data_IF_050596214937
#
_entry.id   IF_050596214937
#
_cell.length_a   1.000
_cell.length_b   1.000
_cell.length_c   1.000
_cell.angle_alpha   90.00
_cell.angle_beta   90.00
_cell.angle_gamma   90.00
#
_symmetry.space_group_name_H-M   'P 1'
#
loop_
_entity.id
_entity.type
_entity.pdbx_description
1 polymer ?
#
# COMPACT_ATOMS: atom_id res chain seq x y z
N UNK A 1 -14.62 41.03 26.14
CA UNK A 1 -14.90 39.37 25.44
C UNK A 1 -13.09 39.48 25.60
N UNK A 2 -13.09 38.70 26.77
CA UNK A 2 -11.14 38.54 26.99
C UNK A 2 -11.31 37.04 26.09
N UNK A 3 -10.30 37.48 24.92
CA UNK A 3 -9.24 36.74 23.97
C UNK A 3 -8.25 35.83 24.83
N UNK A 4 -8.80 34.61 25.66
CA UNK A 4 -7.44 34.20 26.26
C UNK A 4 -6.85 33.52 25.04
N UNK A 5 -5.37 33.64 25.19
CA UNK A 5 -4.27 32.82 24.16
C UNK A 5 -4.55 31.64 24.65
N UNK A 6 -4.08 30.42 23.34
CA UNK A 6 -4.31 29.35 23.95
C UNK A 6 -3.08 28.99 24.23
N UNK A 7 -2.32 28.03 25.37
CA UNK A 7 -1.37 27.53 25.49
C UNK A 7 -0.42 26.93 24.78
N UNK A 8 0.89 26.58 24.40
CA UNK A 8 1.28 26.25 23.49
C UNK A 8 0.72 24.69 23.22
N UNK A 9 0.50 23.93 24.20
CA UNK A 9 -0.38 22.92 24.02
C UNK A 9 -2.13 22.32 23.96
N UNK A 10 -2.53 23.35 23.67
CA UNK A 10 -3.64 23.54 23.50
C UNK A 10 -3.87 23.74 21.52
N UNK A 11 -2.72 25.13 21.57
CA UNK A 11 -2.67 24.91 20.24
C UNK A 11 -1.86 23.93 19.48
N UNK A 12 -0.85 22.87 19.80
CA UNK A 12 -0.63 22.06 19.17
C UNK A 12 -1.17 20.73 19.34
N UNK A 13 -2.12 20.30 20.48
CA UNK A 13 -3.86 19.69 20.13
C UNK A 13 -4.62 20.07 19.07
N UNK A 14 -4.86 21.29 19.00
CA UNK A 14 -5.76 21.71 18.32
C UNK A 14 -5.23 21.30 16.84
N UNK A 15 -3.99 21.69 16.48
CA UNK A 15 -3.27 21.52 15.07
C UNK A 15 -3.20 19.93 15.00
N UNK A 16 -3.12 19.14 15.61
CA UNK A 16 -2.30 18.16 15.21
C UNK A 16 -4.13 17.16 15.26
N UNK A 17 -5.00 17.27 15.86
CA UNK A 17 -6.29 16.40 16.27
C UNK A 17 -7.62 17.25 15.15
N UNK A 18 -7.42 18.66 14.74
CA UNK A 18 -8.71 19.46 14.32
C UNK A 18 -8.07 20.06 12.56
N UNK A 19 -7.06 19.86 12.70
CA UNK A 19 -6.56 20.92 10.98
C UNK A 19 -5.63 19.37 10.59
N UNK A 20 -5.19 18.62 11.13
CA UNK A 20 -3.88 17.43 10.55
C UNK A 20 -4.28 16.11 10.73
N UNK A 21 -5.14 16.34 11.32
CA UNK A 21 -5.49 14.45 11.35
C UNK A 21 -5.30 13.49 10.50
N UNK A 22 -6.42 14.20 9.25
CA UNK A 22 -6.21 13.15 8.29
C UNK A 22 -4.80 13.27 7.42
N UNK A 23 -4.12 14.03 7.52
CA UNK A 23 -3.14 14.38 6.93
C UNK A 23 -1.74 13.78 7.68
N UNK A 24 -1.76 13.68 8.90
CA UNK A 24 -1.17 12.83 9.70
C UNK A 24 -1.43 11.29 9.61
N UNK A 25 -2.46 10.65 9.57
CA UNK A 25 -3.11 9.28 9.36
C UNK A 25 -2.54 8.81 8.05
N UNK A 26 -2.71 10.02 6.77
CA UNK A 26 -2.47 9.44 5.62
C UNK A 26 -0.95 9.38 5.44
N UNK A 27 -0.29 9.98 5.78
CA UNK A 27 1.27 10.12 6.34
C UNK A 27 1.75 8.77 7.30
N UNK A 28 0.89 8.57 8.15
CA UNK A 28 1.43 7.24 8.63
C UNK A 28 1.06 5.92 8.37
N UNK A 29 -0.25 5.92 7.31
CA UNK A 29 -0.84 4.92 6.75
C UNK A 29 0.30 4.62 5.14
N UNK A 30 0.82 5.75 4.71
CA UNK A 30 1.62 5.79 3.15
C UNK A 30 3.07 4.93 3.51
N UNK A 31 3.43 5.46 4.72
CA UNK A 31 4.35 5.19 5.62
C UNK A 31 4.71 3.71 5.71
N UNK A 32 3.85 3.15 6.55
CA UNK A 32 3.61 1.85 6.92
C UNK A 32 3.23 0.96 5.52
N UNK A 33 2.92 1.09 4.40
CA UNK A 33 2.34 0.24 2.82
C UNK A 33 3.67 0.45 2.55
N UNK A 34 4.48 1.42 2.59
CA UNK A 34 5.62 1.65 2.21
C UNK A 34 6.77 0.61 2.52
N UNK A 35 6.73 0.52 3.43
CA UNK A 35 7.59 -0.78 4.62
C UNK A 35 7.40 -2.03 4.01
N UNK A 36 6.12 -2.40 4.44
CA UNK A 36 5.53 -3.56 3.37
C UNK A 36 6.02 -3.99 2.35
N UNK A 37 5.98 -3.04 1.06
CA UNK A 37 6.27 -2.79 0.02
C UNK A 37 7.87 -3.75 -0.10
N UNK A 38 8.55 -2.75 0.61
CA UNK A 38 10.03 -2.99 0.32
C UNK A 38 10.53 -4.37 1.71
N UNK A 39 9.63 -4.54 2.38
CA UNK A 39 9.89 -5.83 3.26
C UNK A 39 9.66 -7.34 2.39
N UNK A 40 8.63 -6.87 1.48
CA UNK A 40 8.25 -7.84 0.75
C UNK A 40 9.12 -8.16 -0.91
N UNK A 41 9.98 -6.67 -1.37
CA UNK A 41 11.03 -6.83 -2.16
C UNK A 41 11.94 -7.74 -1.54
N UNK A 42 12.62 -7.59 -0.50
CA UNK A 42 13.31 -8.31 0.24
C UNK A 42 13.06 -10.20 0.47
N UNK A 43 11.70 -9.93 0.58
CA UNK A 43 11.46 -11.37 0.82
C UNK A 43 11.16 -11.97 -0.49
N UNK A 44 10.58 -11.79 -1.48
CA UNK A 44 10.80 -12.43 -3.07
C UNK A 44 12.36 -12.28 -3.34
N UNK A 45 13.50 -11.60 -3.32
CA UNK A 45 14.47 -11.69 -3.63
C UNK A 45 15.35 -12.66 -2.71
N UNK A 46 14.84 -12.89 -1.54
CA UNK A 46 15.58 -14.37 -0.63
C UNK A 46 14.71 -15.95 -0.35
N UNK A 47 13.38 -15.83 -1.48
CA UNK A 47 12.50 -16.77 -1.49
C UNK A 47 13.34 -17.45 -2.81
N UNK A 48 12.71 -19.47 -2.60
CA UNK A 48 13.43 -20.20 -3.48
C UNK A 48 12.84 -19.78 -5.15
N UNK A 49 14.10 -20.13 -5.63
CA UNK A 49 13.89 -19.88 -7.36
C UNK A 49 12.61 -20.01 -7.85
N UNK A 50 11.44 -21.21 -7.41
CA UNK A 50 10.63 -21.61 -8.30
C UNK A 50 9.81 -20.55 -8.14
N UNK A 51 9.88 -20.11 -6.42
CA UNK A 51 8.70 -19.43 -5.94
C UNK A 51 8.76 -18.09 -6.39
N UNK A 52 10.09 -17.61 -6.59
CA UNK A 52 10.22 -15.85 -7.12
C UNK A 52 9.16 -15.11 -7.81
N UNK A 53 8.97 -15.82 -9.00
CA UNK A 53 8.05 -14.88 -10.04
C UNK A 53 6.37 -15.08 -9.45
N UNK A 54 6.10 -15.88 -9.03
CA UNK A 54 4.69 -16.09 -8.16
C UNK A 54 4.16 -14.95 -7.33
N UNK A 55 5.52 -15.10 -6.10
CA UNK A 55 5.59 -14.21 -4.86
C UNK A 55 5.72 -12.52 -5.33
N UNK A 56 6.60 -12.66 -6.63
CA UNK A 56 6.95 -11.16 -6.94
C UNK A 56 5.98 -10.56 -7.93
N UNK A 57 4.71 -11.26 -8.32
CA UNK A 57 3.51 -11.06 -8.87
C UNK A 57 2.33 -10.88 -8.02
N UNK A 58 2.37 -11.57 -6.95
CA UNK A 58 1.35 -10.76 -5.20
C UNK A 58 2.65 -9.42 -5.00
N UNK A 59 3.54 -9.01 -5.11
CA UNK A 59 4.03 -8.06 -4.71
C UNK A 59 3.93 -7.44 -5.26
N UNK A 60 3.56 -6.64 -6.37
CA UNK A 60 3.40 -6.64 -7.76
C UNK A 60 1.84 -5.71 -7.45
N UNK A 61 0.92 -7.17 -7.51
CA UNK A 61 -0.41 -6.59 -7.26
C UNK A 61 -0.70 -5.96 -5.82
N UNK A 62 0.11 -6.18 -4.94
CA UNK A 62 -0.22 -5.58 -3.77
C UNK A 62 0.15 -3.98 -3.81
N UNK A 63 1.04 -3.67 -4.46
CA UNK A 63 1.84 -2.29 -4.92
C UNK A 63 0.80 -1.33 -5.61
N UNK A 64 0.10 -2.15 -6.73
CA UNK A 64 -0.22 -1.30 -7.90
C UNK A 64 -1.59 -1.10 -6.89
N UNK A 65 -2.19 -2.35 -6.12
CA UNK A 65 -3.69 -1.87 -5.26
C UNK A 65 -3.47 -0.55 -4.31
N UNK A 66 -2.34 -0.45 -3.87
CA UNK A 66 -2.19 0.78 -3.04
C UNK A 66 -2.10 1.78 -4.11
N UNK A 67 -1.70 2.12 -5.29
CA UNK A 67 -1.33 3.08 -6.21
C UNK A 67 -2.82 3.17 -5.90
N UNK A 68 -3.70 2.39 -6.98
CA UNK A 68 -5.12 2.52 -7.16
C UNK A 68 -6.01 3.53 -6.25
N UNK A 69 -6.14 3.12 -5.12
CA UNK A 69 -6.39 3.32 -3.54
C UNK A 69 -6.27 4.68 -3.60
N UNK A 70 -5.49 5.67 -3.64
CA UNK A 70 -4.73 6.77 -3.60
C UNK A 70 -4.63 7.64 -5.13
N UNK A 71 -5.02 6.75 -5.66
CA UNK A 71 -4.72 7.52 -7.55
C UNK A 71 -5.10 8.49 -8.03
N UNK A 72 -6.32 8.97 -7.49
CA UNK A 72 -7.06 10.70 -7.81
C UNK A 72 -5.83 11.85 -6.33
N UNK A 73 -4.94 10.81 -5.65
CA UNK A 73 -3.99 12.30 -4.88
C UNK A 73 -2.68 12.10 -6.06
N UNK A 74 -2.47 11.05 -6.36
CA UNK A 74 -1.22 10.94 -7.14
C UNK A 74 -1.09 11.56 -8.49
N UNK A 75 -2.40 12.20 -9.10
CA UNK A 75 -2.57 12.83 -10.19
C UNK A 75 -3.14 14.53 -10.15
N UNK A 76 -3.35 13.76 -8.94
CA UNK A 76 -3.51 15.61 -8.84
C UNK A 76 -2.88 16.23 -8.15
N UNK A 77 -1.73 15.76 -7.21
CA UNK A 77 -0.39 16.22 -7.19
C UNK A 77 0.75 15.68 -8.24
N UNK A 78 0.38 15.34 -9.67
CA UNK A 78 1.05 15.50 -11.15
C UNK A 78 2.37 14.46 -10.73
N UNK A 79 2.36 13.31 -9.52
CA UNK A 79 3.25 12.66 -9.35
C UNK A 79 3.28 11.44 -10.27
N UNK A 80 1.94 11.25 -10.93
CA UNK A 80 1.62 10.34 -12.03
C UNK A 80 1.01 11.21 -13.25
N UNK A 81 1.24 10.55 -14.33
CA UNK A 81 -0.14 11.05 -15.15
C UNK A 81 -1.33 10.31 -15.20
N UNK A 82 -2.25 11.05 -16.11
CA UNK A 82 -3.73 9.85 -16.04
C UNK A 82 -3.17 8.91 -17.09
N UNK A 83 -2.10 9.08 -17.90
CA UNK A 83 -2.07 7.80 -18.82
C UNK A 83 -0.83 6.79 -17.58
N UNK A 84 -0.14 7.02 -17.21
CA UNK A 84 0.41 5.90 -16.45
C UNK A 84 -0.68 5.87 -15.20
N UNK A 85 -1.71 6.56 -14.71
CA UNK A 85 -2.77 6.13 -14.15
C UNK A 85 -3.59 4.65 -14.79
N UNK A 86 -4.14 5.40 -15.63
CA UNK A 86 -4.33 3.71 -16.54
C UNK A 86 -3.84 2.84 -16.90
N UNK A 87 -2.53 2.82 -17.13
CA UNK A 87 -1.78 1.50 -16.74
C UNK A 87 -1.85 1.06 -15.54
N UNK A 88 -1.97 1.55 -14.39
CA UNK A 88 -1.64 0.85 -13.28
C UNK A 88 -3.16 0.10 -13.15
N UNK A 89 -3.82 0.62 -13.21
CA UNK A 89 -5.37 0.10 -13.64
C UNK A 89 -4.88 -1.35 -14.28
N UNK A 90 -4.67 -1.29 -15.52
CA UNK A 90 -4.99 -1.87 -16.68
C UNK A 90 -3.39 -3.55 -15.75
N UNK A 91 -2.59 -3.12 -15.28
CA UNK A 91 -1.65 -3.96 -14.81
C UNK A 91 -1.94 -4.55 -13.49
N UNK A 92 -2.81 -4.11 -13.04
CA UNK A 92 -3.42 -4.85 -11.71
C UNK A 92 -4.48 -5.74 -12.33
N UNK A 93 -5.23 -5.37 -12.67
CA UNK A 93 -5.99 -6.17 -13.83
C UNK A 93 -5.68 -7.57 -14.51
N UNK A 94 -4.11 -7.29 -15.11
CA UNK A 94 -3.48 -8.48 -15.61
C UNK A 94 -2.95 -9.35 -14.53
N UNK A 95 -2.65 -8.98 -13.40
CA UNK A 95 -1.84 -9.37 -11.75
C UNK A 95 -2.98 -10.33 -11.49
N UNK A 96 -3.98 -9.80 -11.24
CA UNK A 96 -5.50 -10.81 -10.79
C UNK A 96 -5.95 -11.79 -11.70
N UNK A 97 -5.79 -11.67 -12.73
CA UNK A 97 -5.50 -12.61 -13.98
C UNK A 97 -5.00 -13.47 -14.04
N UNK A 98 -3.41 -13.42 -13.56
CA UNK A 98 -2.54 -14.21 -13.57
C UNK A 98 -2.47 -14.99 -12.39
N UNK A 99 -2.70 -14.47 -10.90
CA UNK A 99 -2.93 -14.73 -9.81
C UNK A 99 -4.15 -15.87 -9.42
N UNK A 100 -5.04 -15.62 -10.27
CA UNK A 100 -6.36 -16.19 -10.41
C UNK A 100 -6.18 -17.76 -10.73
N UNK A 101 -5.22 -17.59 -11.94
CA UNK A 101 -5.10 -19.22 -11.82
C UNK A 101 -4.46 -20.01 -11.66
N UNK A 102 -3.56 -19.48 -10.17
CA UNK A 102 -3.07 -20.04 -8.95
C UNK A 102 -3.43 -20.27 -7.86
N UNK A 103 -4.58 -19.45 -7.71
CA UNK A 103 -5.10 -18.91 -6.82
C UNK A 103 -5.73 -20.07 -4.89
N UNK A 104 -5.90 -21.62 -6.08
CA UNK A 104 -6.13 -22.32 -5.16
C UNK A 104 -4.53 -22.97 -4.58
N UNK A 105 -3.70 -23.06 -5.25
CA UNK A 105 -2.26 -23.16 -4.96
C UNK A 105 -1.61 -22.36 -3.78
N UNK A 106 -2.24 -21.05 -4.26
CA UNK A 106 -1.48 -19.46 -3.41
C UNK A 106 -1.91 -19.93 -1.62
N UNK A 107 -3.71 -20.39 -1.50
CA UNK A 107 -4.13 -20.40 -0.49
C UNK A 107 -3.69 -21.89 0.49
N UNK A 108 -3.40 -23.21 -0.35
CA UNK A 108 -2.84 -23.95 0.22
C UNK A 108 -1.28 -24.09 0.29
N UNK A 109 -0.91 -23.23 0.21
CA UNK A 109 0.80 -22.77 0.88
C UNK A 109 0.65 -22.20 2.18
N UNK A 110 -0.60 -22.01 2.64
CA UNK A 110 -0.89 -21.62 4.01
C UNK A 110 -1.23 -22.48 5.18
N UNK A 111 -1.25 -23.55 4.72
CA UNK A 111 -1.66 -24.77 4.83
C UNK A 111 -0.58 -25.74 5.68
N UNK A 112 0.02 -25.60 6.35
CA UNK A 112 1.55 -26.48 7.15
C UNK A 112 0.72 -28.17 6.41
N UNK A 113 1.12 -28.68 4.78
CA UNK A 113 0.90 -30.26 4.71
C UNK A 113 2.09 -30.76 5.58
N UNK A 114 2.76 -30.57 6.40
CA UNK A 114 3.98 -31.63 6.48
C UNK A 114 3.37 -32.12 8.14
N UNK A 115 2.31 -31.86 8.95
CA UNK A 115 1.41 -31.96 9.99
C UNK A 115 0.03 -32.51 9.83
N UNK A 116 -0.20 -32.96 8.29
CA UNK A 116 -1.20 -34.00 7.99
C UNK A 116 -0.84 -35.67 7.98
#
# INVERSE_FOLDING_TARGET
MHHRAKTDKESLFSTWMLNESDAIQAAAVAYGERMVLEKTIEAVRNAEPSDRHTLNSIRALYGLSRLEKDLGWFTVNEIITPAAGSAVIAESQAKCKELGGVAVELVQGYVDTRNM
#
